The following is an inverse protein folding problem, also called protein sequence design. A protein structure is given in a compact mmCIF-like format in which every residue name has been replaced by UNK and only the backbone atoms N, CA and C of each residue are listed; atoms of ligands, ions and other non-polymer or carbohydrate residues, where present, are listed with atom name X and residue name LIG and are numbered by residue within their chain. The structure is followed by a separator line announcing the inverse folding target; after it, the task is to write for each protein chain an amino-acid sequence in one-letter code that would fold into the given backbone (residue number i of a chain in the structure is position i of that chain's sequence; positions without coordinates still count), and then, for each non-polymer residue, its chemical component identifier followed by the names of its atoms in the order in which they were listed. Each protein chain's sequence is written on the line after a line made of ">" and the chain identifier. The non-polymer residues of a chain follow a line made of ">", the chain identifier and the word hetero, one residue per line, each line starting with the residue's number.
data_IF_155358006530
#
_entry.id   IF_155358006530
#
_cell.length_a   1.000
_cell.length_b   1.000
_cell.length_c   1.000
_cell.angle_alpha   90.00
_cell.angle_beta   90.00
_cell.angle_gamma   90.00
#
_symmetry.space_group_name_H-M   'P 1'
#
loop_
_entity.id
_entity.type
_entity.pdbx_description
1 polymer ?
#
# COMPACT_ATOMS: atom_id res chain seq x y z
N UNK A 1 -2.79 1.67 -3.48
CA UNK A 1 -3.95 1.82 -3.10
C UNK A 1 -4.34 0.62 -2.00
N UNK A 2 -4.94 0.91 -0.85
CA UNK A 2 -5.27 -0.09 0.26
C UNK A 2 -7.08 0.22 0.54
N UNK A 3 -7.16 -1.10 0.48
CA UNK A 3 -8.77 -1.33 0.37
C UNK A 3 -9.67 -0.62 0.13
N UNK A 4 -9.10 -0.28 -1.26
CA UNK A 4 -9.74 0.59 -2.12
C UNK A 4 -10.03 2.37 -2.11
N UNK A 5 -8.81 2.60 -1.26
CA UNK A 5 -8.75 3.70 -0.72
C UNK A 5 -7.25 4.29 -1.25
N UNK A 6 -7.12 5.32 -2.49
CA UNK A 6 -5.75 6.06 -2.62
C UNK A 6 -5.17 6.40 -1.23
N UNK A 7 -4.03 5.99 -0.87
CA UNK A 7 -3.20 5.97 0.11
C UNK A 7 -1.50 6.65 -0.16
N UNK A 8 -1.34 6.20 -1.73
CA UNK A 8 0.28 6.70 -1.63
C UNK A 8 0.47 7.00 -3.48
N UNK A 9 0.52 7.81 -3.99
CA UNK A 9 1.58 8.52 -5.48
C UNK A 9 2.32 8.05 -5.57
N UNK A 10 3.00 8.02 -6.86
CA UNK A 10 4.06 8.13 -7.36
C UNK A 10 4.16 8.59 -9.03
N UNK A 11 5.14 9.23 -9.15
CA UNK A 11 4.62 9.91 -10.46
C UNK A 11 5.77 9.00 -11.01
N UNK A 12 6.03 8.53 -12.29
CA UNK A 12 6.82 7.71 -13.34
C UNK A 12 7.07 8.66 -14.76
N UNK A 13 8.41 8.52 -15.05
CA UNK A 13 8.67 9.01 -16.41
C UNK A 13 8.78 7.69 -17.54
N UNK A 14 9.51 6.47 -16.74
CA UNK A 14 10.09 5.28 -17.33
C UNK A 14 8.80 4.69 -18.19
N UNK A 15 9.60 3.16 -18.71
CA UNK A 15 9.30 2.01 -19.17
C UNK A 15 9.10 0.99 -17.97
N UNK A 16 9.85 1.43 -16.95
CA UNK A 16 10.43 0.11 -16.06
C UNK A 16 10.13 1.21 -14.80
N UNK A 17 9.88 1.24 -13.71
CA UNK A 17 9.80 1.85 -12.26
C UNK A 17 9.85 0.76 -11.07
N UNK A 18 10.61 1.14 -10.08
CA UNK A 18 10.31 0.21 -8.85
C UNK A 18 10.87 1.52 -7.54
N UNK A 19 9.76 1.28 -6.75
CA UNK A 19 9.56 1.89 -5.41
C UNK A 19 9.16 0.99 -4.06
N UNK A 20 9.71 1.58 -3.14
CA UNK A 20 9.19 1.48 -2.07
C UNK A 20 8.44 2.09 -1.17
N UNK A 21 7.41 1.80 -0.61
CA UNK A 21 6.02 2.29 0.50
C UNK A 21 5.73 1.89 1.84
N UNK A 22 6.13 2.65 2.99
CA UNK A 22 5.49 2.23 4.04
C UNK A 22 4.25 2.57 4.71
N UNK A 23 3.07 1.61 4.75
CA UNK A 23 2.17 2.44 5.45
C UNK A 23 2.08 2.62 6.80
N UNK A 24 2.29 3.64 7.16
CA UNK A 24 2.57 4.25 8.67
C UNK A 24 0.88 4.01 9.49
N UNK A 25 0.25 3.75 8.70
CA UNK A 25 -1.39 4.60 9.47
C UNK A 25 -2.19 2.81 9.09
N UNK A 26 -1.19 1.62 8.88
CA UNK A 26 -2.13 0.09 8.86
C UNK A 26 -2.73 0.23 9.99
N UNK A 27 -4.27 -0.37 9.70
CA UNK A 27 -4.94 -1.07 11.26
C UNK A 27 -4.47 -2.73 11.14
N UNK A 28 -4.71 -2.72 12.17
CA UNK A 28 -4.72 -4.14 12.84
C UNK A 28 -5.66 -5.20 11.70
N UNK A 29 -5.29 -6.38 11.31
CA UNK A 29 -5.99 -7.21 10.28
C UNK A 29 -5.93 -7.78 9.11
N UNK A 30 -6.97 -7.76 8.52
CA UNK A 30 -6.46 -7.81 6.98
C UNK A 30 -7.07 -6.90 5.88
N UNK A 31 -5.74 -6.31 5.59
CA UNK A 31 -5.27 -5.65 4.90
C UNK A 31 -5.43 -6.11 2.70
N UNK A 32 -5.69 -5.54 1.87
CA UNK A 32 -5.05 -5.85 0.96
C UNK A 32 -4.97 -4.51 0.02
N UNK A 33 -3.47 -4.73 -0.99
CA UNK A 33 -2.74 -3.46 -1.36
C UNK A 33 -2.72 -4.01 -2.69
N UNK A 34 -3.27 -2.63 -3.39
CA UNK A 34 -2.48 -3.08 -5.26
C UNK A 34 -2.18 -1.59 -6.06
N UNK A 35 -1.67 -1.85 -6.81
CA UNK A 35 -1.12 -1.04 -7.59
C UNK A 35 -2.09 -0.88 -8.61
N UNK A 36 -2.36 0.58 -9.09
CA UNK A 36 -3.04 1.31 -10.54
C UNK A 36 -2.05 2.57 -10.48
N UNK A 37 -1.88 2.18 -12.50
CA UNK A 37 -0.88 2.86 -13.13
C UNK A 37 -1.98 3.49 -13.83
N UNK A 38 -1.64 4.54 -14.25
CA UNK A 38 -2.95 5.91 -15.00
C UNK A 38 -1.54 5.54 -16.02
N UNK A 39 -1.88 5.58 -17.23
CA UNK A 39 -0.85 6.49 -18.48
C UNK A 39 -1.25 7.63 -18.95
N UNK A 40 -0.67 8.34 -19.55
CA UNK A 40 -0.75 9.51 -20.17
C UNK A 40 -2.27 9.37 -21.25
N UNK A 41 -2.29 8.46 -21.65
CA UNK A 41 -3.90 8.67 -22.44
C UNK A 41 -4.87 8.35 -21.87
N UNK A 42 -4.85 8.06 -20.03
CA UNK A 42 -5.77 8.22 -19.19
C UNK A 42 -6.29 6.59 -18.94
N UNK A 43 -5.18 5.52 -20.05
CA UNK A 43 -5.96 4.15 -19.57
C UNK A 43 -5.41 3.66 -18.43
N UNK A 44 -6.19 2.78 -17.58
CA UNK A 44 -6.12 2.29 -16.25
C UNK A 44 -5.61 0.69 -16.30
N UNK A 45 -4.13 0.48 -15.79
CA UNK A 45 -4.02 -1.00 -15.50
C UNK A 45 -3.78 -1.43 -13.63
N UNK A 46 -4.45 -2.25 -13.45
CA UNK A 46 -4.15 -2.81 -12.15
C UNK A 46 -3.18 -3.81 -11.84
N UNK A 47 -2.24 -4.13 -10.46
CA UNK A 47 -1.88 -5.45 -10.49
C UNK A 47 -2.90 -6.06 -9.50
N UNK A 48 -2.93 -7.51 -9.56
CA UNK A 48 -3.53 -8.58 -8.69
C UNK A 48 -3.60 -7.96 -7.36
N UNK A 49 -4.11 -8.54 -6.30
CA UNK A 49 -3.69 -7.74 -4.99
C UNK A 49 -2.91 -8.58 -4.14
N UNK A 50 -2.38 -8.02 -3.40
CA UNK A 50 -1.25 -8.18 -2.10
C UNK A 50 -2.08 -8.12 -0.56
N UNK A 51 -2.32 -9.29 -0.34
CA UNK A 51 -2.73 -9.57 0.88
C UNK A 51 -2.23 -9.74 2.35
N UNK A 52 -2.34 -8.94 3.16
CA UNK A 52 -1.32 -8.46 4.26
C UNK A 52 -2.13 -8.86 5.57
N UNK A 53 -2.13 -9.32 6.76
CA UNK A 53 -2.32 -9.59 7.89
C UNK A 53 -1.67 -8.95 8.93
N UNK A 54 -2.25 -7.95 9.34
CA UNK A 54 -1.06 -6.95 10.32
C UNK A 54 -1.18 -7.10 11.87
N UNK A 55 -0.72 -7.72 12.76
CA UNK A 55 -0.32 -7.54 14.29
C UNK A 55 0.42 -6.24 14.94
N UNK A 56 -0.71 -5.01 15.27
CA UNK A 56 0.22 -4.12 15.94
C UNK A 56 0.75 -4.82 17.34
N UNK A 57 2.30 -5.04 17.52
CA UNK A 57 2.71 -5.18 19.05
C UNK A 57 2.51 -4.49 19.70
N UNK A 58 1.05 -5.15 20.62
CA UNK A 58 0.92 -4.15 21.76
C UNK A 58 2.18 -4.81 22.72
N UNK A 59 2.75 -3.74 22.88
CA UNK A 59 3.75 -3.90 24.35
C UNK A 59 3.57 -3.16 25.60
N UNK A 60 3.72 -4.41 26.73
CA UNK A 60 2.96 -3.81 28.09
C UNK A 60 3.99 -3.30 28.81
N UNK A 61 3.91 -1.97 28.81
CA UNK A 61 4.53 -1.19 29.87
C UNK A 61 4.48 -2.26 31.19
N UNK A 62 5.24 -2.84 31.83
CA UNK A 62 5.43 -3.10 33.10
C UNK A 62 5.89 -1.83 34.04
N UNK A 63 5.13 -1.66 34.69
CA UNK A 63 5.29 -0.78 35.55
C UNK A 63 6.35 -1.75 36.85
N UNK A 64 7.33 -0.74 36.92
CA UNK A 64 8.45 -0.98 37.72
C UNK A 64 7.97 -0.18 38.88
#
# INVERSE_FOLDING_TARGET
>A
MRNNKDIYHHLCSGKKEGFDYIDKEIMPGKNYYYLRITQDNREQSWASPIWIEYKRREINETRL
#
